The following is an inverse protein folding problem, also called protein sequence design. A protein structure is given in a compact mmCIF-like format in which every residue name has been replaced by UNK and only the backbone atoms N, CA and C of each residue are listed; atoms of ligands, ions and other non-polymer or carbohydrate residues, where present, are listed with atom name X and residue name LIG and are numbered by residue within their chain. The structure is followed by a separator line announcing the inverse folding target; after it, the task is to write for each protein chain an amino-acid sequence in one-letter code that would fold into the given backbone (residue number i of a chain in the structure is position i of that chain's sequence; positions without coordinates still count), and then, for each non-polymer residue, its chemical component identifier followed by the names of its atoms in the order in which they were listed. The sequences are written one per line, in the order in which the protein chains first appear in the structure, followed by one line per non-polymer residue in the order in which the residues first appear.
data_IF_812272641927
#
_entry.id   IF_812272641927
#
_cell.length_a   1.000
_cell.length_b   1.000
_cell.length_c   1.000
_cell.angle_alpha   90.00
_cell.angle_beta   90.00
_cell.angle_gamma   90.00
#
_symmetry.space_group_name_H-M   'P 1'
#
loop_
_entity.id
_entity.type
_entity.pdbx_description
1 polymer ?
#
# COMPACT_ATOMS: atom_id res chain seq x y z
N UNK A 1 10.96 -4.47 -6.82
CA UNK A 1 10.06 -4.44 -5.77
C UNK A 1 10.23 -3.03 -5.57
N UNK A 2 9.83 -2.03 -5.88
CA UNK A 2 10.63 -0.34 -4.70
C UNK A 2 11.56 0.01 -5.14
N UNK A 3 11.74 0.89 -5.14
CA UNK A 3 12.28 2.02 -5.43
C UNK A 3 13.76 2.80 -4.00
N UNK A 4 14.74 3.09 -3.92
CA UNK A 4 15.15 3.74 -3.13
C UNK A 4 15.79 4.83 -3.50
N UNK A 5 15.40 6.13 -2.26
CA UNK A 5 15.34 7.49 -2.51
C UNK A 5 16.10 8.38 -1.60
N UNK A 6 16.98 9.22 -1.81
CA UNK A 6 17.36 10.16 -0.97
C UNK A 6 16.75 10.88 -0.44
N UNK A 7 16.31 10.63 0.63
CA UNK A 7 15.11 11.74 1.54
C UNK A 7 15.98 13.27 2.11
N UNK A 8 16.80 13.18 2.85
CA UNK A 8 17.42 13.89 3.66
C UNK A 8 18.98 13.58 3.44
N UNK A 9 19.69 14.44 3.90
CA UNK A 9 21.26 14.53 3.60
C UNK A 9 22.10 13.09 4.10
N UNK A 10 21.51 12.27 5.18
CA UNK A 10 21.44 11.10 5.80
C UNK A 10 20.52 10.01 6.34
N UNK A 11 19.33 10.55 5.35
CA UNK A 11 18.28 9.91 5.17
C UNK A 11 17.78 9.14 3.78
N UNK A 12 17.23 8.06 3.55
CA UNK A 12 17.22 6.90 2.67
C UNK A 12 15.92 6.42 2.71
N UNK A 13 14.94 6.27 2.09
CA UNK A 13 13.60 5.63 2.06
C UNK A 13 13.21 4.65 0.92
N UNK A 14 12.81 3.25 1.35
CA UNK A 14 12.32 2.52 0.44
C UNK A 14 11.10 2.39 0.13
N UNK A 15 10.71 2.99 -1.24
CA UNK A 15 9.00 3.28 -1.67
C UNK A 15 8.53 2.16 -2.49
N UNK A 16 7.56 1.84 -2.47
CA UNK A 16 6.78 1.01 -3.39
C UNK A 16 5.55 1.71 -3.60
N UNK A 17 5.10 1.42 -4.52
CA UNK A 17 4.02 2.84 -5.21
C UNK A 17 3.28 2.16 -6.47
N UNK A 18 4.32 0.95 -7.57
CA UNK A 18 3.43 0.63 -8.14
C UNK A 18 2.60 -0.32 -7.76
N UNK A 19 1.30 -0.32 -8.38
CA UNK A 19 -0.08 -1.24 -8.37
C UNK A 19 0.95 -2.71 -8.14
N UNK A 20 1.74 -2.61 -8.95
CA UNK A 20 1.99 -4.51 -9.33
C UNK A 20 2.72 -4.73 -8.35
N UNK A 21 3.79 -3.55 -8.02
CA UNK A 21 5.04 -4.46 -6.68
C UNK A 21 3.74 -3.95 -5.25
N UNK A 22 2.83 -3.32 -5.15
CA UNK A 22 2.20 -3.40 -3.87
C UNK A 22 1.10 -4.83 -3.57
N UNK A 23 0.82 -4.87 -4.64
CA UNK A 23 0.52 -6.49 -4.60
C UNK A 23 1.08 -7.24 -4.13
N UNK A 24 2.64 -7.83 -4.27
CA UNK A 24 3.90 -8.73 -3.98
C UNK A 24 3.33 -8.24 -2.31
N UNK A 25 3.77 -6.72 -1.93
CA UNK A 25 3.60 -6.94 -0.50
C UNK A 25 2.73 -6.99 0.04
N UNK A 26 0.83 -7.12 -0.57
CA UNK A 26 -0.37 -7.21 0.22
C UNK A 26 0.19 -8.78 0.17
N UNK A 27 -0.15 -9.71 -0.44
CA UNK A 27 0.63 -11.13 -0.47
C UNK A 27 1.17 -11.81 0.58
N UNK A 28 2.45 -10.98 0.84
CA UNK A 28 3.34 -11.43 1.58
C UNK A 28 2.59 -11.07 3.70
N UNK A 29 2.32 -9.75 4.29
CA UNK A 29 1.62 -9.52 4.87
C UNK A 29 0.14 -10.37 5.12
N UNK A 30 -0.13 -10.81 3.99
CA UNK A 30 -1.37 -11.70 4.22
C UNK A 30 -1.12 -13.45 4.57
N UNK A 31 0.38 -13.53 4.32
CA UNK A 31 0.98 -14.93 4.69
C UNK A 31 1.74 -14.55 5.80
N UNK A 32 2.19 -13.76 6.49
CA UNK A 32 2.95 -13.08 7.36
C UNK A 32 2.49 -11.33 7.98
N UNK A 33 1.50 -12.04 9.05
CA UNK A 33 0.88 -10.66 9.51
C UNK A 33 1.29 -9.86 10.48
N UNK A 34 1.29 -9.27 10.59
CA UNK A 34 1.58 -8.00 11.46
C UNK A 34 1.16 -8.38 12.84
N UNK A 35 1.91 -8.60 13.78
CA UNK A 35 1.79 -8.30 14.97
C UNK A 35 1.20 -7.18 16.36
N UNK A 36 1.60 -5.84 15.56
CA UNK A 36 1.52 -4.66 16.59
C UNK A 36 -0.19 -4.19 15.92
N UNK A 37 -0.17 -2.82 15.98
CA UNK A 37 -1.04 -1.96 16.05
C UNK A 37 -1.04 -1.47 15.05
N UNK A 38 0.19 -1.56 13.91
CA UNK A 38 0.54 -1.48 12.66
C UNK A 38 -0.34 -2.36 11.50
N UNK A 39 -0.73 -3.71 12.14
CA UNK A 39 -2.09 -4.56 11.29
C UNK A 39 -3.04 -3.66 10.93
N UNK A 40 -3.34 -2.75 11.60
CA UNK A 40 -4.54 -2.37 11.80
C UNK A 40 -4.76 -0.97 10.21
N UNK A 41 -3.69 -0.37 9.94
CA UNK A 41 -3.32 0.41 8.96
C UNK A 41 -2.49 -0.47 7.84
N UNK A 42 -2.44 -1.65 7.74
CA UNK A 42 -2.20 -2.32 6.65
C UNK A 42 -3.64 -2.81 6.32
N UNK A 43 -4.64 -3.40 7.08
CA UNK A 43 -6.19 -3.78 6.87
C UNK A 43 -6.69 -1.95 5.90
N UNK A 44 -6.47 -1.21 6.68
CA UNK A 44 -7.34 -0.11 5.87
C UNK A 44 -6.52 0.51 4.31
N UNK A 45 -5.34 -0.29 4.32
CA UNK A 45 -3.89 0.00 3.22
C UNK A 45 -4.47 -0.65 2.06
N UNK A 46 -4.97 -2.24 2.46
CA UNK A 46 -5.47 -3.32 1.50
C UNK A 46 -6.42 -3.13 1.45
N UNK A 47 -7.55 -2.50 1.61
CA UNK A 47 -8.99 -2.14 0.98
C UNK A 47 -8.88 -0.83 0.26
N UNK A 48 -8.16 0.43 0.68
CA UNK A 48 -7.83 1.20 -0.36
C UNK A 48 -6.81 0.33 -1.79
N UNK A 49 -5.93 -0.29 -1.50
CA UNK A 49 -5.99 -1.00 -2.88
C UNK A 49 -6.88 -1.42 -3.52
N UNK A 50 -7.57 -2.83 -2.76
CA UNK A 50 -8.86 -3.38 -3.99
C UNK A 50 -9.63 -2.54 -4.15
N UNK A 51 -9.79 -1.08 -3.93
CA UNK A 51 -10.46 -0.08 -4.64
C UNK A 51 -9.76 0.69 -5.86
N UNK A 52 -8.28 0.91 -5.31
CA UNK A 52 -7.56 1.37 -6.27
C UNK A 52 -7.12 0.05 -8.02
N UNK A 53 -6.94 -1.05 -7.67
CA UNK A 53 -6.87 -2.14 -8.48
C UNK A 53 -8.00 -2.64 -9.06
N UNK A 54 -9.41 -2.89 -8.46
CA UNK A 54 -10.61 -2.55 -9.34
C UNK A 54 -11.06 -1.59 -10.14
N UNK A 55 -10.39 0.00 -10.21
CA UNK A 55 -10.26 1.12 -10.53
C UNK A 55 -11.87 1.81 -10.39
N UNK A 56 -12.19 1.04 -9.07
CA UNK A 56 -13.21 1.92 -8.75
C UNK A 56 -12.87 3.58 -8.29
N UNK A 57 -12.11 3.70 -7.73
CA UNK A 57 -11.58 5.14 -7.32
C UNK A 57 -11.16 6.42 -8.44
N UNK A 58 -11.25 5.56 -9.59
CA UNK A 58 -11.98 6.22 -10.97
C UNK A 58 -13.31 7.26 -10.89
N UNK A 59 -14.12 6.68 -10.11
CA UNK A 59 -15.44 6.71 -9.98
C UNK A 59 -15.75 8.31 -8.54
N UNK A 60 -16.71 9.18 -8.84
CA UNK A 60 -16.96 9.84 -7.42
C UNK A 60 -17.26 8.83 -5.72
N UNK A 61 -18.28 7.86 -6.25
CA UNK A 61 -18.87 6.70 -5.21
C UNK A 61 -17.11 5.97 -5.07
N UNK A 62 -16.17 5.63 -5.49
CA UNK A 62 -15.56 4.92 -5.42
C UNK A 62 -14.10 6.08 -4.72
N UNK A 63 -13.98 6.99 -4.94
CA UNK A 63 -12.97 8.24 -4.46
C UNK A 63 -13.73 8.57 -2.75
N UNK A 64 -15.12 8.65 -2.99
CA UNK A 64 -15.70 8.75 -1.57
C UNK A 64 -15.24 7.58 -0.79
N UNK A 65 -14.83 6.23 -1.10
CA UNK A 65 -14.80 5.33 0.00
C UNK A 65 -13.59 5.62 0.03
N UNK A 66 -12.17 6.01 -0.29
CA UNK A 66 -11.47 5.61 -0.08
C UNK A 66 -11.04 7.06 0.95
#
# INVERSE_FOLDING_TARGET
VGKIYKSRPDIYELQVSSIKDIKLIIEFFDQYPLITQKYGDYVLFKKAYELINNKEHLTLNGLLKL
#
